data_IF_705557601649
#
_entry.id   IF_705557601649
#
_cell.length_a   1.000
_cell.length_b   1.000
_cell.length_c   1.000
_cell.angle_alpha   90.00
_cell.angle_beta   90.00
_cell.angle_gamma   90.00
#
_symmetry.space_group_name_H-M   'P 1'
#
loop_
_entity.id
_entity.type
_entity.pdbx_description
1 polymer ?
#
# COMPACT_ATOMS: atom_id res chain seq x y z
N UNK A 1 -19.58 31.18 5.86
CA UNK A 1 -18.90 30.03 5.49
C UNK A 1 -17.79 29.97 5.38
N UNK A 2 -16.78 30.67 6.20
CA UNK A 2 -16.04 30.09 6.66
C UNK A 2 -15.39 28.72 7.53
N UNK A 3 -16.40 28.65 8.00
CA UNK A 3 -16.80 27.67 9.24
C UNK A 3 -16.54 26.28 8.89
N UNK A 4 -17.09 26.21 7.39
CA UNK A 4 -17.53 24.53 6.95
C UNK A 4 -16.33 23.87 5.90
N UNK A 5 -14.99 24.78 5.66
CA UNK A 5 -14.07 24.44 5.20
C UNK A 5 -13.03 23.57 6.24
N UNK A 6 -13.06 24.21 6.87
CA UNK A 6 -12.09 23.31 8.26
C UNK A 6 -12.73 22.04 8.74
N UNK A 7 -13.66 22.01 8.24
CA UNK A 7 -14.22 20.01 8.89
C UNK A 7 -14.14 19.31 7.83
N UNK A 8 -13.66 19.74 6.73
CA UNK A 8 -13.93 18.77 5.29
C UNK A 8 -11.69 18.29 5.26
N UNK A 9 -11.41 19.41 5.64
CA UNK A 9 -9.57 18.88 6.26
C UNK A 9 -9.22 18.36 7.03
N UNK A 10 -10.25 18.33 7.99
CA UNK A 10 -9.90 17.46 9.00
C UNK A 10 -10.18 16.11 9.36
N UNK A 11 -10.98 16.05 8.12
CA UNK A 11 -11.40 14.55 7.93
C UNK A 11 -10.52 13.34 7.01
N UNK A 12 -9.56 14.54 6.45
CA UNK A 12 -8.79 13.33 5.71
C UNK A 12 -7.18 12.97 6.35
N UNK A 13 -6.93 11.67 6.49
CA UNK A 13 -6.31 11.17 6.94
C UNK A 13 -4.88 11.13 6.64
N UNK A 14 -4.02 12.23 7.34
CA UNK A 14 -2.72 12.40 7.14
C UNK A 14 -1.94 11.67 6.55
N UNK A 15 -1.15 11.51 5.84
CA UNK A 15 -0.03 10.65 5.17
C UNK A 15 -0.90 9.43 4.76
N UNK A 16 -1.73 9.34 4.00
CA UNK A 16 -3.00 8.19 3.07
C UNK A 16 -2.53 9.04 1.97
N UNK A 17 -2.64 7.96 0.99
CA UNK A 17 -2.65 8.99 -0.89
C UNK A 17 -4.70 9.42 -1.03
N UNK A 18 -4.53 10.34 -1.01
CA UNK A 18 -5.63 10.84 -1.40
C UNK A 18 -5.86 10.67 -3.46
N UNK A 19 -7.25 10.86 -3.48
CA UNK A 19 -7.30 10.97 -4.85
C UNK A 19 -6.84 11.71 -6.48
N UNK A 20 -6.36 12.87 -5.59
CA UNK A 20 -5.37 13.92 -6.11
C UNK A 20 -3.99 13.93 -6.27
N UNK A 21 -3.31 12.60 -5.59
CA UNK A 21 -1.69 12.16 -5.28
C UNK A 21 -1.60 11.07 -6.13
N UNK A 22 -1.74 11.97 -7.95
CA UNK A 22 -1.10 11.16 -8.92
C UNK A 22 0.39 10.94 -9.16
N UNK A 23 1.38 11.41 -8.54
CA UNK A 23 2.49 10.77 -8.28
C UNK A 23 2.99 9.51 -9.10
N UNK A 24 3.71 9.14 -8.85
CA UNK A 24 4.58 7.71 -9.43
C UNK A 24 5.29 7.24 -8.09
N UNK A 25 4.73 6.09 -7.98
CA UNK A 25 5.55 5.21 -6.76
C UNK A 25 7.16 5.51 -6.67
N UNK A 26 7.60 5.52 -5.60
CA UNK A 26 8.63 6.04 -5.18
C UNK A 26 9.59 5.00 -4.70
N UNK A 27 10.24 4.44 -5.26
CA UNK A 27 10.38 3.05 -4.32
C UNK A 27 11.80 3.35 -3.39
N UNK A 28 12.47 4.57 -3.38
CA UNK A 28 13.19 5.24 -2.07
C UNK A 28 12.35 5.10 -1.04
N UNK A 29 10.88 5.44 -1.17
CA UNK A 29 10.03 5.81 -0.06
C UNK A 29 10.18 3.85 0.69
N UNK A 30 10.23 4.17 2.34
CA UNK A 30 10.46 3.14 2.68
C UNK A 30 8.63 2.39 2.54
N UNK A 31 7.80 3.42 2.65
CA UNK A 31 6.31 3.14 2.83
C UNK A 31 6.04 2.76 1.72
N UNK A 32 6.14 3.02 0.40
CA UNK A 32 6.16 2.46 -1.33
C UNK A 32 6.53 1.32 -1.52
N UNK A 33 7.70 0.68 -0.98
CA UNK A 33 8.54 -0.06 -1.09
C UNK A 33 7.45 -1.21 -0.42
N UNK A 34 7.07 -0.57 1.06
CA UNK A 34 6.71 -1.61 2.12
C UNK A 34 5.63 -2.40 1.59
N UNK A 35 4.61 -1.22 0.97
CA UNK A 35 2.61 -1.55 0.85
C UNK A 35 2.52 -2.38 -0.52
N UNK A 36 3.76 -1.56 -1.56
CA UNK A 36 3.27 -2.48 -3.17
C UNK A 36 4.20 -2.97 -3.65
N UNK A 37 5.36 -3.48 -2.72
CA UNK A 37 6.40 -4.56 -3.68
C UNK A 37 6.53 -5.50 -2.49
N UNK A 38 6.31 -5.36 -1.21
CA UNK A 38 6.77 -6.71 -0.02
C UNK A 38 5.79 -7.48 -0.52
N UNK A 39 4.33 -7.38 -0.26
CA UNK A 39 2.92 -8.20 -0.12
C UNK A 39 3.03 -8.97 -1.12
N UNK A 40 3.08 -8.69 -2.69
CA UNK A 40 3.14 -9.67 -3.64
C UNK A 40 4.74 -10.48 -3.83
N UNK A 41 5.58 -9.95 -3.54
CA UNK A 41 6.50 -11.17 -3.34
C UNK A 41 6.51 -11.93 -2.36
N UNK A 42 5.81 -11.76 -1.13
CA UNK A 42 5.55 -12.62 0.16
C UNK A 42 4.64 -13.59 -0.73
N UNK A 43 3.57 -13.07 -0.90
CA UNK A 43 2.74 -14.14 -1.72
C UNK A 43 2.91 -15.22 -2.76
N UNK A 44 4.24 -14.83 -3.92
CA UNK A 44 4.64 -16.00 -4.38
C UNK A 44 5.62 -16.48 -4.06
N UNK A 45 6.55 -15.79 -2.92
CA UNK A 45 7.47 -17.43 -2.22
C UNK A 45 6.90 -17.83 -1.13
N UNK A 46 5.43 -17.34 -1.04
CA UNK A 46 4.43 -18.66 0.09
C UNK A 46 4.04 -19.65 -0.92
N UNK A 47 2.93 -18.62 -1.83
CA UNK A 47 2.54 -20.01 -2.76
C UNK A 47 3.91 -20.79 -3.64
N UNK A 48 5.05 -20.71 -3.66
CA UNK A 48 6.31 -21.42 -4.27
C UNK A 48 6.60 -22.75 -3.02
N UNK A 49 6.50 -22.00 -2.08
CA UNK A 49 6.58 -23.09 -0.70
C UNK A 49 6.03 -24.22 -0.48
N UNK A 50 3.92 -23.49 -0.74
CA UNK A 50 3.08 -24.62 -0.49
C UNK A 50 3.12 -25.01 -1.62
N UNK A 51 2.93 -24.81 -2.88
CA UNK A 51 3.54 -25.90 -4.10
C UNK A 51 4.39 -26.74 -3.92
N UNK A 52 5.65 -26.40 -3.62
CA UNK A 52 6.67 -27.74 -3.30
C UNK A 52 6.08 -28.43 -2.31
N UNK A 53 5.78 -28.33 -0.83
CA UNK A 53 4.73 -29.33 0.06
C UNK A 53 4.14 -30.26 -0.71
N UNK A 54 3.31 -29.49 -1.76
CA UNK A 54 2.04 -30.58 -2.39
C UNK A 54 2.44 -31.78 -3.42
N UNK A 55 3.62 -31.59 -3.60
CA UNK A 55 4.22 -32.54 -4.64
C UNK A 55 5.50 -33.49 -3.86
N UNK A 56 5.76 -33.41 -2.95
CA UNK A 56 6.14 -34.33 -2.03
C UNK A 56 5.12 -35.41 -1.03
N UNK A 57 3.72 -35.24 -1.07
CA UNK A 57 2.96 -35.89 -0.98
C UNK A 57 2.09 -36.55 -1.97
#
# INVERSE_FOLDING_TARGET
MLTNFNLIVLQLPPGTQNPDDNFPLDFNDPFDLVVFVIPPVILIVLYMIWRKKRRKL
#
